data_IF_401792818776
#
_entry.id   IF_401792818776
#
_cell.length_a   1.000
_cell.length_b   1.000
_cell.length_c   1.000
_cell.angle_alpha   90.00
_cell.angle_beta   90.00
_cell.angle_gamma   90.00
#
_symmetry.space_group_name_H-M   'P 1'
#
loop_
_entity.id
_entity.type
_entity.pdbx_description
1 polymer ?
#
# COMPACT_ATOMS: atom_id res chain seq x y z
N UNK A 1 21.37 -32.13 23.38
CA UNK A 1 20.57 -31.07 22.86
C UNK A 1 18.65 -31.57 23.59
N UNK A 2 18.17 -30.76 24.62
CA UNK A 2 16.70 -31.10 24.69
C UNK A 2 15.55 -30.55 23.16
N UNK A 3 15.13 -30.88 22.74
CA UNK A 3 14.52 -30.70 21.64
C UNK A 3 12.45 -30.10 22.09
N UNK A 4 13.34 -28.44 22.19
CA UNK A 4 11.51 -28.49 22.76
C UNK A 4 10.28 -28.59 21.94
N UNK A 5 9.75 -29.17 22.68
CA UNK A 5 8.43 -29.61 22.07
C UNK A 5 7.65 -28.27 22.24
N UNK A 6 6.69 -27.77 21.47
CA UNK A 6 6.05 -26.74 21.23
C UNK A 6 4.29 -27.03 21.14
N UNK A 7 4.13 -26.33 21.99
CA UNK A 7 2.44 -27.11 22.31
C UNK A 7 1.58 -26.58 20.95
N UNK A 8 0.69 -27.27 20.97
CA UNK A 8 -0.10 -26.90 20.01
C UNK A 8 -0.62 -25.13 19.98
N UNK A 9 -1.07 -25.27 20.90
CA UNK A 9 -1.20 -23.24 20.55
C UNK A 9 -0.14 -22.63 20.34
N UNK A 10 0.92 -22.66 20.64
CA UNK A 10 2.27 -21.86 19.77
C UNK A 10 1.99 -22.07 18.16
N UNK A 11 1.63 -23.46 17.34
CA UNK A 11 1.77 -23.26 16.32
C UNK A 11 0.91 -22.56 15.47
N UNK A 12 -0.63 -22.93 16.28
CA UNK A 12 -1.71 -21.62 16.12
C UNK A 12 -1.83 -20.27 15.73
N UNK A 13 -0.94 -19.67 17.45
CA UNK A 13 -0.77 -18.88 17.20
C UNK A 13 0.31 -18.10 15.92
N UNK A 14 1.36 -19.02 15.24
CA UNK A 14 2.41 -18.66 14.71
C UNK A 14 1.66 -18.57 13.40
N UNK A 15 0.57 -19.20 13.17
CA UNK A 15 0.11 -19.67 11.54
C UNK A 15 -0.88 -18.44 11.75
N UNK A 16 -1.36 -18.31 12.39
CA UNK A 16 -2.70 -16.42 12.88
C UNK A 16 -1.45 -15.46 12.27
N UNK A 17 -0.47 -15.31 13.21
CA UNK A 17 0.88 -14.43 12.61
C UNK A 17 1.12 -14.08 11.26
N UNK A 18 1.17 -15.60 10.34
CA UNK A 18 1.94 -15.37 9.15
C UNK A 18 0.84 -15.13 8.37
N UNK A 19 -0.71 -15.88 8.68
CA UNK A 19 -2.05 -15.21 7.78
C UNK A 19 -2.14 -13.76 7.98
N UNK A 20 -2.09 -13.21 9.09
CA UNK A 20 -1.86 -11.60 9.26
C UNK A 20 -1.02 -10.82 8.74
N UNK A 21 0.46 -10.74 8.40
CA UNK A 21 1.25 -10.80 7.97
C UNK A 21 1.10 -10.70 6.12
N UNK A 22 0.61 -11.50 5.64
CA UNK A 22 0.15 -12.05 4.56
C UNK A 22 -1.05 -11.01 3.79
N UNK A 23 -1.72 -10.87 4.99
CA UNK A 23 -3.07 -9.92 4.62
C UNK A 23 -2.47 -8.88 4.43
N UNK A 24 -1.66 -8.03 5.01
CA UNK A 24 -0.58 -6.92 5.12
C UNK A 24 0.05 -6.62 3.27
N UNK A 25 0.04 -7.89 3.16
CA UNK A 25 1.31 -8.29 1.76
C UNK A 25 0.02 -8.00 0.67
N UNK A 26 -1.30 -8.05 0.58
CA UNK A 26 -2.45 -8.23 0.07
C UNK A 26 -3.23 -7.16 0.22
N UNK A 27 -3.29 -6.39 1.03
CA UNK A 27 -3.66 -5.15 1.06
C UNK A 27 -2.91 -3.93 0.27
N UNK A 28 -1.69 -4.15 0.67
CA UNK A 28 -0.23 -3.02 0.07
C UNK A 28 -0.29 -3.97 -1.74
N UNK A 29 -0.81 -4.47 -2.14
CA UNK A 29 -0.71 -4.51 -3.09
C UNK A 29 -1.16 -3.78 -4.35
N UNK A 30 -2.29 -3.39 -4.07
CA UNK A 30 -2.82 -2.01 -4.63
C UNK A 30 -2.01 -0.84 -4.65
N UNK A 31 -0.91 -0.20 -3.89
CA UNK A 31 -0.42 0.41 -3.90
C UNK A 31 0.74 0.83 -5.13
N UNK A 32 1.37 1.63 -5.42
CA UNK A 32 2.33 1.80 -6.36
C UNK A 32 3.59 1.48 -6.03
N UNK A 33 4.70 0.91 -7.00
CA UNK A 33 5.77 0.19 -6.44
C UNK A 33 6.85 0.55 -5.60
N UNK A 34 6.86 2.00 -5.56
CA UNK A 34 7.53 2.65 -4.56
C UNK A 34 7.16 2.66 -3.47
N UNK A 35 5.96 3.08 -3.17
CA UNK A 35 5.24 3.10 -1.31
C UNK A 35 5.23 1.78 -1.55
N UNK A 36 4.61 0.88 -2.04
CA UNK A 36 4.13 -0.52 -1.32
C UNK A 36 5.54 -1.64 -1.00
N UNK A 37 6.81 -0.78 -2.11
CA UNK A 37 8.24 -1.17 -0.86
C UNK A 37 8.47 -0.88 0.41
N UNK A 38 8.41 0.17 0.47
CA UNK A 38 8.58 0.74 1.42
C UNK A 38 8.02 0.72 3.53
N UNK A 39 6.86 0.53 2.60
CA UNK A 39 5.59 0.40 3.55
C UNK A 39 5.77 -1.53 4.04
N UNK A 40 5.90 -2.47 3.16
CA UNK A 40 6.13 -3.82 2.91
C UNK A 40 7.78 -3.92 3.97
N UNK A 41 8.48 -3.38 3.75
CA UNK A 41 9.54 -3.35 4.54
C UNK A 41 9.61 -3.04 6.12
N UNK A 42 8.70 -1.82 6.27
CA UNK A 42 8.53 -1.41 7.28
C UNK A 42 7.80 -2.83 8.17
N UNK A 43 6.46 -2.77 7.48
CA UNK A 43 5.51 -4.03 8.10
C UNK A 43 6.38 -5.37 8.13
N UNK A 44 7.36 -5.88 7.54
CA UNK A 44 8.24 -6.84 7.68
C UNK A 44 9.51 -6.53 8.95
N UNK A 45 9.83 -5.44 9.52
CA UNK A 45 10.57 -5.11 10.32
C UNK A 45 9.81 -5.22 11.87
N UNK A 46 8.30 -4.95 11.90
CA UNK A 46 7.81 -4.80 12.80
C UNK A 46 7.39 -6.09 13.10
N UNK A 47 6.94 -7.30 12.48
CA UNK A 47 6.96 -8.89 12.63
C UNK A 47 7.82 -9.62 13.12
N UNK A 48 8.82 -8.99 12.46
CA UNK A 48 10.58 -9.29 13.02
C UNK A 48 11.03 -8.93 14.31
N UNK A 49 10.88 -8.05 14.99
CA UNK A 49 10.23 -7.28 16.76
C UNK A 49 9.93 -8.34 17.18
N UNK A 50 8.50 -8.53 16.63
CA UNK A 50 8.03 -9.58 17.78
C UNK A 50 8.38 -11.08 17.31
N UNK A 51 9.46 -11.31 16.85
CA UNK A 51 9.77 -13.03 15.97
C UNK A 51 9.79 -14.14 17.70
N UNK A 52 10.62 -12.99 18.58
CA UNK A 52 10.63 -14.71 19.67
C UNK A 52 9.70 -14.09 20.79
N UNK A 53 8.39 -13.56 20.76
CA UNK A 53 7.56 -13.53 21.91
C UNK A 53 6.56 -14.72 22.07
N UNK A 54 7.20 -15.37 22.99
CA UNK A 54 6.41 -17.17 22.98
C UNK A 54 5.49 -16.78 24.19
N UNK A 55 5.40 -15.60 24.76
CA UNK A 55 4.07 -15.14 26.17
C UNK A 55 2.69 -15.70 25.42
N UNK A 56 1.65 -16.19 25.59
CA UNK A 56 0.44 -16.24 24.67
C UNK A 56 -0.59 -14.81 24.81
N UNK A 57 -0.57 -14.31 26.37
CA UNK A 57 -0.97 -13.49 26.24
C UNK A 57 -0.81 -12.20 25.71
N UNK A 58 0.84 -12.06 25.41
CA UNK A 58 1.29 -11.04 24.46
C UNK A 58 1.03 -10.86 23.19
N UNK A 59 0.99 -12.44 22.83
CA UNK A 59 0.53 -13.12 20.75
C UNK A 59 -0.34 -12.54 21.09
N UNK A 60 -1.21 -12.47 21.64
CA UNK A 60 -3.18 -12.74 21.76
C UNK A 60 -3.17 -10.75 21.37
N UNK A 61 -2.51 -10.02 22.30
CA UNK A 61 -2.66 -8.51 22.16
C UNK A 61 -1.86 -8.37 21.11
N UNK A 62 -1.00 -8.69 20.80
CA UNK A 62 -0.51 -8.33 19.01
C UNK A 62 -0.85 -8.73 18.03
N UNK A 63 -1.59 -10.02 17.76
CA UNK A 63 -2.51 -10.14 17.01
C UNK A 63 -3.75 -9.49 16.83
N UNK A 64 -4.37 -9.14 18.28
CA UNK A 64 -5.58 -8.08 18.44
C UNK A 64 -4.86 -7.05 17.53
N UNK A 65 -3.99 -6.05 18.11
CA UNK A 65 -3.56 -4.93 17.56
C UNK A 65 -3.22 -5.06 16.07
N UNK A 66 -2.16 -5.87 15.42
CA UNK A 66 -2.17 -6.35 14.12
C UNK A 66 -3.67 -6.41 13.42
N UNK A 67 -4.57 -6.71 13.86
CA UNK A 67 -5.41 -6.83 13.03
C UNK A 67 -6.38 -5.21 12.84
N UNK A 68 -6.18 -4.88 13.78
CA UNK A 68 -6.59 -2.87 13.94
C UNK A 68 -5.74 -2.27 12.68
N UNK A 69 -4.33 -2.48 12.53
CA UNK A 69 -3.60 -2.11 12.23
C UNK A 69 -3.77 -2.06 10.49
N UNK A 70 -4.28 -3.36 10.45
CA UNK A 70 -4.30 -4.02 8.92
C UNK A 70 -6.26 -3.41 8.78
N UNK A 71 -6.99 -3.17 9.21
CA UNK A 71 -8.12 -2.18 9.14
C UNK A 71 -7.56 -0.33 8.97
N UNK A 72 -6.53 0.51 9.37
CA UNK A 72 -6.31 1.05 9.64
C UNK A 72 -5.28 1.03 8.47
N UNK A 73 -4.54 0.15 7.46
CA UNK A 73 -3.58 0.30 6.29
C UNK A 73 -4.39 -0.12 5.56
N UNK A 74 -5.73 -0.54 5.48
CA UNK A 74 -6.76 -1.04 4.50
C UNK A 74 -7.37 0.42 3.88
N UNK A 75 -7.89 1.09 4.96
CA UNK A 75 -8.68 2.19 4.33
C UNK A 75 -7.95 3.51 3.93
N UNK A 76 -6.33 3.07 4.66
CA UNK A 76 -5.73 4.68 3.70
C UNK A 76 -4.69 4.27 2.80
N UNK A 77 -5.25 2.88 2.12
CA UNK A 77 -4.47 2.34 0.68
C UNK A 77 -5.83 2.52 -0.24
N UNK A 78 -6.91 2.09 0.07
CA UNK A 78 -8.24 2.46 -0.31
C UNK A 78 -8.27 4.03 -0.56
N UNK A 79 -8.38 4.86 0.45
CA UNK A 79 -8.55 6.38 0.03
C UNK A 79 -7.18 6.58 -0.99
N UNK A 80 -6.22 5.92 -0.85
CA UNK A 80 -4.40 6.56 -1.74
C UNK A 80 -4.95 6.35 -3.09
N UNK A 81 -5.64 4.94 -3.26
CA UNK A 81 -5.95 4.33 -4.69
C UNK A 81 -7.09 4.94 -5.43
N UNK A 82 -7.88 5.64 -4.61
CA UNK A 82 -9.01 6.75 -4.76
C UNK A 82 -9.05 7.66 -5.44
N UNK A 83 -7.39 8.59 -4.92
CA UNK A 83 -7.14 9.36 -5.23
C UNK A 83 -6.24 9.54 -6.48
N UNK A 84 -5.79 8.46 -6.26
CA UNK A 84 -4.92 8.56 -7.98
C UNK A 84 -5.69 8.27 -8.94
N UNK A 85 -7.06 7.38 -9.02
CA UNK A 85 -7.76 7.07 -9.66
C UNK A 85 -8.77 8.57 -10.24
N UNK A 86 -8.78 9.47 -9.15
CA UNK A 86 -9.49 11.18 -9.46
C UNK A 86 -8.44 11.58 -10.51
N UNK A 87 -7.05 11.81 -10.17
CA UNK A 87 -5.92 12.24 -10.50
C UNK A 87 -6.25 11.98 -12.22
N UNK A 88 -6.03 10.49 -12.19
CA UNK A 88 -5.89 10.00 -13.72
C UNK A 88 -7.36 10.13 -14.40
N UNK A 89 -8.16 10.52 -14.00
CA UNK A 89 -9.62 10.94 -15.19
C UNK A 89 -9.25 12.44 -15.07
N UNK A 90 -8.86 13.28 -14.21
CA UNK A 90 -8.82 14.96 -14.50
C UNK A 90 -7.75 14.90 -15.58
N UNK A 91 -6.49 13.69 -15.59
CA UNK A 91 -5.85 14.46 -16.29
C UNK A 91 -5.78 13.82 -17.94
N UNK A 92 -7.25 12.98 -17.94
CA UNK A 92 -7.27 12.22 -19.55
C UNK A 92 -8.97 12.99 -20.08
N UNK A 93 -9.34 13.79 -18.82
CA UNK A 93 -10.13 14.94 -20.33
C UNK A 93 -8.96 16.25 -20.07
N UNK A 94 -8.20 16.52 -21.22
CA UNK A 94 -8.23 17.53 -21.66
C UNK A 94 -9.25 18.52 -21.92
N UNK A 95 -9.49 19.58 -21.61
CA UNK A 95 -10.57 20.40 -21.72
C UNK A 95 -10.55 20.80 -23.14
N UNK A 96 -11.24 20.13 -23.70
CA UNK A 96 -11.72 20.92 -25.80
C UNK A 96 -12.11 21.98 -25.45
N UNK A 97 -10.72 22.73 -25.22
CA UNK A 97 -10.68 24.18 -25.93
C UNK A 97 -10.20 24.18 -27.43
N UNK A 98 -11.05 24.02 -28.01
CA UNK A 98 -11.14 24.82 -29.53
C UNK A 98 -10.20 24.60 -30.12
N UNK A 99 -10.01 23.58 -31.05
CA UNK A 99 -9.81 23.80 -32.82
C UNK A 99 -9.91 24.96 -33.28
N UNK A 100 -9.37 25.96 -33.25
CA UNK A 100 -8.89 27.12 -33.68
C UNK A 100 -8.13 28.36 -33.15
N UNK A 101 -7.08 28.17 -32.26
CA UNK A 101 -6.14 28.70 -31.99
C UNK A 101 -4.95 28.89 -31.97
N UNK A 102 -4.49 27.49 -32.62
CA UNK A 102 -3.05 27.26 -32.75
C UNK A 102 -2.67 27.95 -34.09
N UNK A 103 -3.53 28.07 -35.43
CA UNK A 103 -3.29 28.02 -36.97
C UNK A 103 -3.15 29.81 -36.72
N UNK A 104 -4.01 30.66 -35.69
CA UNK A 104 -3.49 31.77 -35.82
C UNK A 104 -2.25 32.28 -34.91
N UNK A 105 -2.11 31.76 -33.49
CA UNK A 105 -0.69 32.29 -33.28
C UNK A 105 0.38 31.96 -34.40
N UNK A 106 0.58 30.89 -35.33
CA UNK A 106 1.14 30.60 -36.02
C UNK A 106 1.50 31.63 -37.08
N UNK A 107 0.32 32.67 -37.64
CA UNK A 107 -0.04 33.55 -38.75
C UNK A 107 0.69 34.52 -38.20
N UNK A 108 0.84 35.00 -36.93
CA UNK A 108 0.86 36.11 -36.12
C UNK A 108 2.63 36.17 -36.30
N UNK A 109 3.15 35.06 -36.82
CA UNK A 109 4.83 35.69 -36.77
C UNK A 109 5.29 36.82 -37.53
N UNK A 110 6.19 37.30 -37.94
CA UNK A 110 6.54 38.45 -38.72
C UNK A 110 7.86 37.54 -39.79
N UNK A 111 7.94 36.25 -39.83
CA UNK A 111 8.82 35.93 -41.28
C UNK A 111 7.67 34.85 -41.60
N UNK A 112 6.68 34.62 -41.69
CA UNK A 112 5.62 33.97 -42.78
C UNK A 112 4.86 34.72 -43.81
N UNK A 113 5.44 35.76 -44.04
CA UNK A 113 5.29 36.73 -44.91
C UNK A 113 5.92 36.64 -45.99
N UNK A 114 6.75 35.74 -46.89
CA UNK A 114 6.83 35.72 -48.36
C UNK A 114 6.33 34.67 -48.73
#
# INVERSE_FOLDING_TARGET
>A
MHKKIHSLRFFINRAAALRQYREFQRVTAKLPTSTRSDIRRQIRVEFENCRFVEEEEQIQLLLRYGKEQLKYVSSLVDTAVSKQHQKRKVNRNPEHTNGQGVDAVKMSWPWNRT
#
